data_IF_128192948642
#
_entry.id   IF_128192948642
#
_cell.length_a   1.000
_cell.length_b   1.000
_cell.length_c   1.000
_cell.angle_alpha   90.00
_cell.angle_beta   90.00
_cell.angle_gamma   90.00
#
_symmetry.space_group_name_H-M   'P 1'
#
loop_
_entity.id
_entity.type
_entity.pdbx_description
1 polymer ?
#
# COMPACT_ATOMS: atom_id res chain seq x y z
N UNK A 1 -11.50 16.26 -26.18
CA UNK A 1 -10.13 16.79 -24.90
C UNK A 1 -11.20 17.55 -24.01
N UNK A 2 -11.47 18.74 -24.11
CA UNK A 2 -12.20 19.57 -23.31
C UNK A 2 -13.53 19.24 -22.41
N UNK A 3 -13.74 18.12 -22.85
CA UNK A 3 -14.58 17.23 -22.04
C UNK A 3 -14.74 16.54 -21.47
N UNK A 4 -13.08 15.71 -20.98
CA UNK A 4 -12.26 15.25 -20.52
C UNK A 4 -11.93 15.51 -19.23
N UNK A 5 -11.16 16.78 -19.73
CA UNK A 5 -10.48 17.41 -18.09
C UNK A 5 -11.65 18.34 -17.96
N UNK A 6 -13.25 18.33 -17.86
CA UNK A 6 -13.81 18.67 -16.93
C UNK A 6 -14.96 17.54 -15.94
N UNK A 7 -14.82 16.20 -16.94
CA UNK A 7 -15.09 15.29 -16.24
C UNK A 7 -14.23 14.91 -15.05
N UNK A 8 -12.88 14.85 -15.64
CA UNK A 8 -11.95 14.16 -14.32
C UNK A 8 -11.79 15.62 -13.23
N UNK A 9 -12.00 16.84 -13.45
CA UNK A 9 -12.59 18.07 -12.17
C UNK A 9 -13.55 17.49 -11.56
N UNK A 10 -14.93 17.52 -12.21
CA UNK A 10 -16.57 17.02 -11.49
C UNK A 10 -16.10 15.68 -10.52
N UNK A 11 -14.95 14.82 -10.88
CA UNK A 11 -14.91 13.61 -10.26
C UNK A 11 -14.01 13.70 -8.97
N UNK A 12 -12.98 14.44 -9.34
CA UNK A 12 -12.04 15.11 -8.06
C UNK A 12 -12.95 15.60 -6.86
N UNK A 13 -13.86 16.44 -7.48
CA UNK A 13 -14.57 17.39 -6.70
C UNK A 13 -15.35 16.67 -5.66
N UNK A 14 -15.63 15.17 -5.70
CA UNK A 14 -16.66 14.04 -4.97
C UNK A 14 -15.61 14.39 -3.75
N UNK A 15 -14.43 14.08 -3.74
CA UNK A 15 -13.25 13.68 -2.62
C UNK A 15 -13.06 15.03 -1.56
N UNK A 16 -13.05 14.46 -0.32
CA UNK A 16 -13.20 15.47 0.53
C UNK A 16 -12.07 15.26 1.40
N UNK A 17 -11.26 16.29 2.66
CA UNK A 17 -9.94 14.95 3.20
C UNK A 17 -10.70 14.32 4.54
N UNK A 18 -9.65 13.00 4.16
CA UNK A 18 -9.90 12.36 5.02
C UNK A 18 -10.60 11.03 4.53
N UNK A 19 -11.04 11.18 3.24
CA UNK A 19 -11.74 10.26 2.36
C UNK A 19 -10.70 8.66 2.60
N UNK A 20 -10.70 8.07 2.64
CA UNK A 20 -10.47 6.49 1.83
C UNK A 20 -10.30 6.57 0.91
N UNK A 21 -9.13 6.02 0.05
CA UNK A 21 -9.10 5.65 -1.24
C UNK A 21 -8.05 4.70 -1.71
N UNK A 22 -7.95 4.62 -2.88
CA UNK A 22 -6.83 3.25 -3.36
C UNK A 22 -5.95 3.94 -4.48
N UNK A 23 -4.70 4.01 -4.11
CA UNK A 23 -3.52 4.30 -5.08
C UNK A 23 -3.08 3.21 -5.91
N UNK A 24 -3.13 3.38 -7.27
CA UNK A 24 -2.59 2.29 -8.31
C UNK A 24 -1.48 2.62 -8.05
N UNK A 25 -0.62 1.18 -7.99
CA UNK A 25 0.69 0.75 -8.06
C UNK A 25 0.30 0.26 -9.47
N UNK A 26 1.48 1.11 -10.04
CA UNK A 26 1.84 0.73 -11.96
C UNK A 26 2.49 -0.79 -12.09
N UNK A 27 2.11 -0.85 -13.48
CA UNK A 27 2.79 -2.81 -13.45
C UNK A 27 4.04 -2.87 -13.22
N UNK A 28 4.49 -1.74 -13.73
CA UNK A 28 6.25 -1.93 -13.29
C UNK A 28 7.03 -1.68 -12.79
N UNK A 29 6.02 -1.52 -10.93
CA UNK A 29 6.74 -1.60 -10.01
C UNK A 29 6.47 -2.73 -9.16
N UNK A 30 5.62 -3.47 -9.74
CA UNK A 30 4.78 -4.61 -8.96
C UNK A 30 4.89 -6.06 -9.73
N UNK A 31 5.22 -7.28 -8.53
CA UNK A 31 4.93 -8.14 -9.33
C UNK A 31 3.86 -9.02 -9.27
N UNK A 32 3.27 -10.21 -10.26
CA UNK A 32 1.88 -11.03 -10.01
C UNK A 32 1.73 -10.55 -8.83
N UNK A 33 2.16 -11.42 -8.01
CA UNK A 33 1.38 -11.57 -6.69
C UNK A 33 1.44 -10.23 -5.63
N UNK A 34 2.11 -8.91 -6.66
CA UNK A 34 1.95 -8.11 -5.02
C UNK A 34 0.63 -7.30 -5.48
N UNK A 35 0.27 -7.10 -4.30
CA UNK A 35 -0.55 -5.74 -4.05
C UNK A 35 -0.84 -4.72 -5.29
N UNK A 36 -2.09 -4.78 -6.00
CA UNK A 36 -2.57 -3.77 -7.30
C UNK A 36 -2.66 -2.11 -7.24
N UNK A 37 -2.84 -2.03 -5.41
CA UNK A 37 -3.59 -0.65 -4.94
C UNK A 37 -3.17 -0.87 -3.48
N UNK A 38 -2.72 0.97 -3.17
CA UNK A 38 -1.78 1.64 -2.16
C UNK A 38 -3.44 1.41 -1.22
N UNK A 39 -3.89 1.41 0.07
CA UNK A 39 -4.69 2.21 0.74
C UNK A 39 -3.82 3.48 1.18
N UNK A 40 -4.78 4.17 1.21
CA UNK A 40 -4.75 5.70 1.43
C UNK A 40 -5.36 6.39 1.90
N UNK A 41 -5.43 7.85 2.76
CA UNK A 41 -6.21 8.79 2.73
C UNK A 41 -5.94 10.10 2.26
N UNK A 42 -6.66 10.78 1.65
CA UNK A 42 -6.56 12.22 1.45
C UNK A 42 -6.93 12.65 2.34
N UNK A 43 -4.85 13.55 2.57
CA UNK A 43 -4.51 14.59 3.90
C UNK A 43 -4.18 16.16 3.22
N UNK A 44 -4.23 16.42 2.05
CA UNK A 44 -4.57 17.77 1.30
C UNK A 44 -5.03 17.78 -0.03
N UNK A 45 -6.03 18.47 -0.40
CA UNK A 45 -5.76 18.97 -1.96
C UNK A 45 -5.30 20.17 -2.32
N UNK A 46 -4.72 20.08 -3.47
CA UNK A 46 -3.76 21.00 -3.71
C UNK A 46 -4.88 21.53 -5.84
N UNK A 47 -5.21 22.56 -5.91
CA UNK A 47 -5.48 23.19 -7.14
C UNK A 47 -4.75 24.14 -7.75
N UNK A 48 -4.01 23.35 -8.15
CA UNK A 48 -3.20 24.59 -9.56
C UNK A 48 -3.04 24.62 -10.69
N UNK A 49 -3.33 25.57 -11.36
CA UNK A 49 -3.49 25.87 -13.17
C UNK A 49 -4.76 25.28 -13.67
N UNK A 50 -5.77 25.14 -12.85
CA UNK A 50 -6.95 24.25 -13.30
C UNK A 50 -7.02 23.00 -13.09
N UNK A 51 -5.57 22.45 -12.35
CA UNK A 51 -5.44 20.91 -12.50
C UNK A 51 -5.96 20.83 -10.32
N UNK A 52 -6.28 19.74 -10.38
CA UNK A 52 -6.41 19.16 -8.64
C UNK A 52 -5.96 17.95 -8.55
N UNK A 53 -5.04 18.08 -7.63
CA UNK A 53 -4.40 16.66 -7.17
C UNK A 53 -4.60 16.94 -6.03
N UNK A 54 -4.04 16.01 -5.23
CA UNK A 54 -4.36 15.68 -3.63
C UNK A 54 -2.76 14.69 -3.54
N UNK A 55 -2.50 15.28 -2.10
CA UNK A 55 -1.49 14.37 -1.49
C UNK A 55 -2.40 13.17 -0.11
N UNK A 56 -1.56 12.36 0.05
CA UNK A 56 -2.15 11.15 0.57
C UNK A 56 -1.17 10.75 1.53
N UNK A 57 -1.98 10.12 2.88
CA UNK A 57 -1.19 9.23 3.82
C UNK A 57 -1.57 8.02 3.93
N UNK A 58 -0.54 6.99 3.98
CA UNK A 58 -0.59 5.61 4.20
C UNK A 58 -0.39 5.23 5.77
N UNK A 59 -0.80 3.71 5.98
CA UNK A 59 0.23 3.44 7.32
C UNK A 59 1.78 3.52 7.42
N UNK A 60 2.44 3.95 6.38
CA UNK A 60 3.95 4.30 6.70
C UNK A 60 4.03 5.07 6.55
N UNK A 61 3.44 6.35 6.53
CA UNK A 61 3.96 7.73 5.87
C UNK A 61 3.10 8.68 5.25
N UNK A 62 2.68 9.48 5.16
CA UNK A 62 2.79 11.17 4.11
C UNK A 62 3.49 10.56 2.92
N UNK A 63 3.08 10.25 1.76
CA UNK A 63 3.36 10.13 0.27
C UNK A 63 3.60 11.60 -0.13
N UNK A 64 5.03 11.64 -0.58
CA UNK A 64 6.07 13.21 -0.69
C UNK A 64 5.51 14.11 -1.68
N UNK A 65 4.88 12.92 -2.88
CA UNK A 65 4.45 13.66 -4.17
C UNK A 65 2.75 13.69 -3.73
N UNK A 66 2.23 14.56 -4.41
CA UNK A 66 0.96 14.77 -4.83
C UNK A 66 0.15 13.69 -6.07
N UNK A 67 -0.66 13.18 -6.12
CA UNK A 67 -1.43 12.42 -7.28
C UNK A 67 -2.99 13.27 -7.92
N UNK A 68 -3.08 13.33 -9.47
CA UNK A 68 -4.20 13.09 -9.98
C UNK A 68 -5.36 12.07 -9.60
N UNK A 69 -6.24 12.46 -9.61
CA UNK A 69 -7.50 11.37 -9.00
C UNK A 69 -7.40 10.25 -10.13
N UNK A 70 -6.72 10.23 -11.45
CA UNK A 70 -6.68 9.06 -12.02
C UNK A 70 -6.02 8.54 -11.91
N UNK A 71 -5.24 8.52 -10.77
CA UNK A 71 -4.82 7.29 -10.30
C UNK A 71 -5.24 6.78 -9.15
N UNK A 72 -6.09 6.96 -8.43
CA UNK A 72 -6.93 7.03 -7.44
C UNK A 72 -8.78 6.03 -8.21
N UNK A 73 -8.60 5.03 -6.95
CA UNK A 73 -9.85 4.11 -6.84
C UNK A 73 -10.70 4.60 -5.87
N UNK A 74 -11.93 4.90 -5.87
CA UNK A 74 -13.30 5.39 -4.69
C UNK A 74 -12.98 3.87 -3.92
N UNK A 75 -12.88 4.43 -2.73
CA UNK A 75 -13.00 2.72 -1.59
C UNK A 75 -14.08 3.84 0.04
N UNK A 76 -14.93 4.83 -0.58
CA UNK A 76 -15.33 5.48 0.21
C UNK A 76 -16.59 4.59 0.92
N UNK A 77 -16.75 3.55 0.58
CA UNK A 77 -18.15 2.56 0.89
C UNK A 77 -16.83 1.43 2.22
N UNK A 78 -15.52 1.33 2.23
CA UNK A 78 -14.79 0.49 3.17
C UNK A 78 -13.33 1.01 3.28
N UNK A 79 -13.46 1.83 4.19
CA UNK A 79 -12.18 2.34 4.79
C UNK A 79 -11.73 1.39 5.53
N UNK A 80 -10.44 0.70 5.32
CA UNK A 80 -9.75 -0.16 6.47
C UNK A 80 -9.46 0.77 7.74
N UNK A 81 -9.76 -0.64 8.99
CA UNK A 81 -9.47 -0.10 10.28
C UNK A 81 -7.76 0.27 10.48
N UNK A 82 -7.07 -0.20 9.59
CA UNK A 82 -5.77 0.54 9.87
C UNK A 82 -5.26 1.99 9.35
N UNK A 83 -6.49 1.92 8.73
CA UNK A 83 -6.38 4.13 8.07
C UNK A 83 -7.07 4.93 9.33
N UNK A 84 -8.24 4.10 9.61
CA UNK A 84 -8.82 5.03 10.73
C UNK A 84 -7.98 5.63 12.26
N UNK A 85 -6.85 4.78 11.88
CA UNK A 85 -6.04 5.10 13.65
C UNK A 85 -5.14 6.14 13.33
N UNK A 86 -5.04 6.12 11.88
CA UNK A 86 -3.53 7.00 11.54
C UNK A 86 -3.75 8.39 12.42
N UNK A 87 -2.46 9.24 13.01
CA UNK A 87 -2.03 9.97 13.80
C UNK A 87 -1.49 10.66 12.11
N UNK A 88 -2.14 11.83 11.54
CA UNK A 88 -1.15 11.83 10.40
C UNK A 88 -0.21 12.87 10.45
N UNK A 89 0.17 14.13 11.67
CA UNK A 89 0.98 14.82 12.32
C UNK A 89 2.33 14.01 12.59
N UNK A 90 2.14 12.54 12.91
CA UNK A 90 3.30 11.67 13.63
C UNK A 90 3.90 11.15 12.73
N UNK A 91 3.65 11.32 11.04
CA UNK A 91 3.89 10.12 10.14
C UNK A 91 5.06 11.26 9.57
N UNK A 92 6.24 10.44 8.95
CA UNK A 92 7.07 11.18 7.86
C UNK A 92 7.20 10.82 6.43
N UNK A 93 7.36 11.40 6.10
CA UNK A 93 7.79 11.66 4.15
C UNK A 93 7.98 10.09 3.84
N UNK A 94 7.44 9.74 2.77
CA UNK A 94 7.83 8.13 2.51
C UNK A 94 7.33 8.42 1.10
N UNK A 95 8.38 7.93 -0.01
CA UNK A 95 8.35 7.51 -1.28
C UNK A 95 7.06 6.19 -1.57
N UNK A 96 6.62 6.73 -2.57
CA UNK A 96 5.26 5.61 -3.09
C UNK A 96 5.96 4.52 -3.08
N UNK A 97 6.81 4.24 -3.71
CA UNK A 97 7.68 3.01 -3.99
C UNK A 97 7.91 2.47 -2.75
N UNK A 98 8.64 2.43 -1.69
CA UNK A 98 8.48 2.41 -0.40
C UNK A 98 7.26 1.91 0.01
N UNK A 99 6.42 2.78 0.32
CA UNK A 99 4.90 2.47 0.92
C UNK A 99 4.36 1.29 0.01
N UNK A 100 4.93 0.92 -0.96
CA UNK A 100 4.30 -0.41 -1.81
C UNK A 100 5.02 -1.73 -1.58
N UNK A 101 6.36 -0.98 -1.17
CA UNK A 101 7.05 -2.70 -0.61
C UNK A 101 6.89 -3.04 1.21
N UNK A 102 6.67 -1.70 1.34
CA UNK A 102 6.39 -1.91 3.41
C UNK A 102 4.55 -2.59 2.85
N UNK A 103 3.64 -2.18 1.92
CA UNK A 103 2.58 -2.74 2.47
C UNK A 103 2.54 -4.20 1.74
N UNK A 104 3.43 -4.61 1.25
CA UNK A 104 3.58 -6.04 -0.17
C UNK A 104 3.65 -6.65 1.28
N UNK A 105 5.12 -6.32 2.12
CA UNK A 105 5.39 -7.00 2.83
C UNK A 105 4.22 -7.51 4.34
N UNK A 106 3.76 -6.37 4.62
CA UNK A 106 2.35 -6.31 5.90
C UNK A 106 1.44 -7.21 5.15
N UNK A 107 0.97 -7.57 4.21
CA UNK A 107 0.01 -8.49 3.13
C UNK A 107 0.59 -9.66 2.89
N UNK A 108 1.90 -10.08 3.14
CA UNK A 108 2.66 -11.64 3.23
C UNK A 108 2.65 -11.67 4.59
N UNK A 109 2.80 -10.87 5.32
CA UNK A 109 3.14 -11.65 7.04
C UNK A 109 1.56 -11.86 7.43
N UNK A 110 1.41 -13.19 7.30
CA UNK A 110 -0.01 -14.22 7.56
C UNK A 110 0.29 -15.15 6.36
N UNK A 111 0.95 -15.01 5.54
CA UNK A 111 0.84 -15.85 4.86
C UNK A 111 1.96 -17.54 5.48
N UNK A 112 1.21 -18.42 5.51
CA UNK A 112 2.51 -19.19 6.40
C UNK A 112 2.71 -20.60 5.84
N UNK A 113 4.10 -20.67 5.59
CA UNK A 113 4.66 -21.60 4.72
C UNK A 113 4.27 -23.11 4.85
N UNK A 114 3.73 -24.36 4.60
CA UNK A 114 4.03 -25.44 4.70
C UNK A 114 4.93 -26.29 5.23
N UNK A 115 6.08 -25.71 4.79
CA UNK A 115 7.83 -26.77 4.43
C UNK A 115 7.73 -27.39 5.41
N UNK A 116 8.27 -28.52 5.29
CA UNK A 116 8.82 -29.83 5.73
C UNK A 116 9.61 -29.78 5.88
N UNK A 117 10.89 -28.73 5.56
CA UNK A 117 12.31 -28.71 5.51
C UNK A 117 12.48 -27.57 6.07
N UNK A 118 13.81 -27.12 6.10
CA UNK A 118 14.51 -25.81 6.55
C UNK A 118 14.47 -24.55 6.30
N UNK A 119 13.39 -23.91 4.83
CA UNK A 119 13.15 -23.17 4.46
C UNK A 119 14.48 -22.40 3.97
N UNK A 120 15.55 -22.60 3.66
CA UNK A 120 17.05 -22.16 3.21
C UNK A 120 16.53 -21.70 1.82
N UNK A 121 15.95 -22.62 0.90
CA UNK A 121 16.16 -22.17 -0.26
C UNK A 121 14.41 -21.25 -0.72
N UNK A 122 14.48 -20.63 -2.33
CA UNK A 122 13.43 -20.29 -2.67
C UNK A 122 12.52 -21.37 -2.94
N UNK A 123 12.50 -22.46 -2.57
CA UNK A 123 11.43 -23.53 -2.16
C UNK A 123 9.98 -22.89 -1.34
N UNK A 124 10.72 -22.56 -0.43
CA UNK A 124 9.62 -22.07 0.70
C UNK A 124 9.42 -20.78 0.55
N UNK A 125 7.76 -20.36 0.13
CA UNK A 125 7.13 -18.94 0.06
C UNK A 125 7.60 -18.33 0.96
N UNK A 126 7.81 -18.38 2.11
CA UNK A 126 8.17 -17.18 2.51
C UNK A 126 9.77 -16.49 2.37
N UNK A 127 10.40 -17.58 2.18
CA UNK A 127 12.21 -17.11 1.54
C UNK A 127 11.97 -16.55 0.01
N UNK A 128 11.17 -17.14 -0.90
CA UNK A 128 10.37 -16.60 -2.20
C UNK A 128 10.75 -15.35 -1.87
N UNK A 129 9.63 -14.55 -1.14
CA UNK A 129 9.04 -13.36 -1.09
C UNK A 129 10.30 -12.52 -0.37
N UNK A 130 11.02 -12.99 0.16
CA UNK A 130 12.01 -12.15 1.29
C UNK A 130 11.75 -11.77 2.39
N UNK A 131 10.71 -12.62 2.72
CA UNK A 131 10.16 -12.55 4.56
C UNK A 131 10.50 -13.75 4.88
N UNK A 132 10.59 -13.15 6.28
CA UNK A 132 11.18 -14.53 7.90
C UNK A 132 10.04 -15.17 7.99
N UNK A 133 10.10 -16.57 8.23
CA UNK A 133 8.99 -17.66 8.51
C UNK A 133 8.93 -17.13 10.19
N UNK A 134 7.70 -17.00 10.36
CA UNK A 134 6.52 -16.58 11.62
C UNK A 134 6.93 -18.18 12.41
N UNK A 135 6.13 -17.95 13.79
CA UNK A 135 6.10 -19.05 14.60
C UNK A 135 4.41 -19.23 14.04
N UNK A 136 3.62 -18.76 13.58
CA UNK A 136 2.28 -19.16 12.23
C UNK A 136 3.03 -19.95 11.31
N UNK A 137 4.40 -19.88 10.70
CA UNK A 137 4.65 -21.06 9.72
C UNK A 137 5.18 -22.19 10.51
N UNK A 138 5.80 -22.06 11.59
CA UNK A 138 6.02 -23.78 12.42
C UNK A 138 6.35 -23.33 13.80
N UNK A 139 5.52 -24.10 14.58
CA UNK A 139 5.47 -23.90 15.84
C UNK A 139 6.43 -24.18 16.92
N UNK A 140 7.53 -24.65 16.50
CA UNK A 140 8.44 -24.75 16.94
C UNK A 140 10.21 -24.41 16.01
N UNK A 141 10.76 -23.80 16.71
CA UNK A 141 11.96 -23.14 16.41
C UNK A 141 13.06 -24.26 15.37
N UNK A 142 12.68 -25.51 16.01
CA UNK A 142 13.74 -26.34 16.22
C UNK A 142 14.75 -26.81 14.00
N UNK A 143 13.91 -26.15 13.32
CA UNK A 143 14.26 -26.66 12.01
C UNK A 143 13.93 -25.65 11.05
N UNK A 144 13.70 -24.08 11.01
CA UNK A 144 13.85 -23.61 10.24
C UNK A 144 14.88 -22.32 10.30
N UNK A 145 15.11 -22.67 9.28
CA UNK A 145 16.42 -21.40 8.67
C UNK A 145 16.65 -20.27 8.38
N UNK A 146 15.14 -20.02 8.10
CA UNK A 146 13.98 -18.45 7.52
C UNK A 146 13.74 -17.83 8.77
N UNK A 147 13.80 -17.94 10.00
CA UNK A 147 13.01 -17.54 11.17
C UNK A 147 13.68 -15.85 11.01
N UNK A 148 13.06 -14.90 11.40
CA UNK A 148 13.55 -13.78 11.91
C UNK A 148 14.14 -13.90 13.28
N UNK A 149 15.26 -12.97 13.57
CA UNK A 149 16.17 -12.71 15.22
C UNK A 149 14.56 -11.92 15.97
#
# INVERSE_FOLDING_TARGET
MKHYQASIISEAKKFNLNDCVDLQIHTVDRTNTDAKLLQCLIIEKLEKYGKITFKFACEYGKLEIPYSIEHVVDLKMVCPEALKHIVIDDLNGITFIEACKLYVRTLTTGRTCDCKGKCATKQCSCKKMGVFCSTKCHSKRGGCANMGE
#
